data_IF_308021097802
#
_entry.id   IF_308021097802
#
_cell.length_a   1.000
_cell.length_b   1.000
_cell.length_c   1.000
_cell.angle_alpha   90.00
_cell.angle_beta   90.00
_cell.angle_gamma   90.00
#
_symmetry.space_group_name_H-M   'P 1'
#
loop_
_entity.id
_entity.type
_entity.pdbx_description
1 polymer ?
#
# COMPACT_ATOMS: atom_id res chain seq x y z
N UNK A 1 10.87 2.52 9.06
CA UNK A 1 9.80 1.73 9.86
C UNK A 1 8.64 2.71 9.12
N UNK A 2 7.33 2.45 8.51
CA UNK A 2 6.01 3.64 8.72
C UNK A 2 5.88 4.10 9.86
N UNK A 3 5.46 3.33 11.55
CA UNK A 3 5.97 3.44 12.57
C UNK A 3 7.07 4.40 13.48
N UNK A 4 8.08 4.63 12.39
CA UNK A 4 9.22 5.67 12.73
C UNK A 4 9.26 7.00 12.11
N UNK A 5 8.53 6.95 10.99
CA UNK A 5 7.79 8.57 10.21
C UNK A 5 7.50 9.67 11.23
N UNK A 6 8.23 10.96 10.82
CA UNK A 6 7.57 12.36 11.55
C UNK A 6 6.30 12.23 11.62
N UNK A 7 5.37 13.14 12.37
CA UNK A 7 3.74 13.26 11.96
C UNK A 7 3.27 14.16 10.50
N UNK A 8 4.66 14.71 10.70
CA UNK A 8 4.69 15.62 8.96
C UNK A 8 4.86 14.57 8.19
N UNK A 9 5.44 13.30 7.82
CA UNK A 9 5.55 12.39 7.08
C UNK A 9 4.20 11.85 7.10
N UNK A 10 3.99 11.19 8.23
CA UNK A 10 2.46 10.52 8.22
C UNK A 10 0.79 11.50 7.84
N UNK A 11 1.30 12.51 8.07
CA UNK A 11 0.22 13.19 7.49
C UNK A 11 0.05 13.22 5.95
N UNK A 12 1.11 13.07 5.11
CA UNK A 12 1.46 13.31 3.86
C UNK A 12 1.13 11.63 2.99
N UNK A 13 1.02 10.43 4.19
CA UNK A 13 0.78 8.94 3.70
C UNK A 13 2.02 8.43 2.93
N UNK A 14 1.97 7.17 2.56
CA UNK A 14 2.98 6.73 2.30
C UNK A 14 2.74 6.24 0.52
N UNK A 15 3.43 6.25 -0.19
CA UNK A 15 3.17 5.03 -1.84
C UNK A 15 4.30 4.35 -1.21
N UNK A 16 4.30 3.00 -2.03
CA UNK A 16 5.14 1.92 -2.42
C UNK A 16 4.67 1.00 -3.63
N UNK A 17 5.69 0.77 -4.69
CA UNK A 17 5.72 -0.50 -6.07
C UNK A 17 5.99 -1.50 -5.62
N UNK A 18 4.76 -2.10 -5.32
CA UNK A 18 4.67 -3.88 -4.80
C UNK A 18 3.86 -4.49 -5.20
N UNK A 19 3.59 -5.69 -5.85
CA UNK A 19 2.29 -6.58 -6.30
C UNK A 19 2.48 -7.52 -5.14
N UNK A 20 3.26 -7.78 -3.78
CA UNK A 20 2.97 -8.99 -3.16
C UNK A 20 3.06 -8.87 -1.96
N UNK A 21 3.63 -9.70 -0.62
CA UNK A 21 3.82 -9.57 0.30
C UNK A 21 4.25 -8.29 1.65
N UNK A 22 5.02 -7.84 0.72
CA UNK A 22 5.18 -6.05 0.97
C UNK A 22 4.36 -4.87 0.82
N UNK A 23 3.71 -5.15 -0.41
CA UNK A 23 2.31 -3.95 -0.56
C UNK A 23 1.53 -4.58 0.26
N UNK A 24 1.27 -5.91 1.04
CA UNK A 24 -0.15 -5.99 2.03
C UNK A 24 0.81 -5.62 3.36
N UNK A 25 1.87 -5.93 3.76
CA UNK A 25 2.33 -5.22 5.01
C UNK A 25 2.34 -4.02 5.14
N UNK A 26 2.76 -3.41 4.04
CA UNK A 26 2.66 -1.41 3.84
C UNK A 26 1.05 -1.00 3.95
N UNK A 27 0.25 -1.75 3.51
CA UNK A 27 -1.28 -1.72 3.43
C UNK A 27 -1.81 -2.32 5.09
N UNK A 28 -1.53 -2.92 5.67
CA UNK A 28 -1.74 -2.62 7.05
C UNK A 28 -0.93 -2.27 7.76
N UNK A 29 -0.22 -2.31 7.92
CA UNK A 29 0.68 -1.55 8.82
C UNK A 29 0.07 0.29 8.65
N UNK A 30 -0.18 0.90 7.17
CA UNK A 30 -0.76 2.31 7.03
C UNK A 30 -1.77 2.11 8.06
N UNK A 31 -3.17 1.34 7.59
CA UNK A 31 -4.16 1.23 7.89
C UNK A 31 -4.25 1.34 9.51
N UNK A 32 -3.20 0.33 9.89
CA UNK A 32 -3.14 0.29 11.88
C UNK A 32 -2.83 1.40 12.34
N UNK A 33 -2.16 2.13 11.37
CA UNK A 33 -1.94 3.69 11.95
C UNK A 33 -2.26 4.50 11.24
N UNK A 34 -3.38 4.63 10.53
CA UNK A 34 -4.42 5.19 10.59
C UNK A 34 -4.18 6.41 9.03
N UNK A 35 -3.49 5.84 8.21
CA UNK A 35 -2.33 6.71 7.10
C UNK A 35 -2.80 6.17 5.82
N UNK A 36 -3.30 6.97 4.87
CA UNK A 36 -3.20 6.53 3.55
C UNK A 36 -1.84 6.22 2.95
N UNK A 37 -2.36 4.62 2.34
CA UNK A 37 -1.20 4.09 1.61
C UNK A 37 -1.31 3.95 0.41
N UNK A 38 -0.82 4.43 -0.55
CA UNK A 38 -1.38 4.31 -2.09
C UNK A 38 -0.02 3.17 -2.61
N UNK A 39 -0.77 2.51 -2.86
CA UNK A 39 0.10 1.00 -4.20
C UNK A 39 0.15 0.65 -5.11
N UNK A 40 1.34 0.63 -5.82
CA UNK A 40 1.31 0.97 -7.49
C UNK A 40 1.52 -0.72 -8.15
N UNK A 41 0.74 -1.08 -8.86
CA UNK A 41 0.93 -2.93 -9.42
C UNK A 41 0.62 -2.33 -10.75
N UNK A 42 1.33 -3.44 -11.17
CA UNK A 42 1.44 -3.55 -12.95
C UNK A 42 0.36 -3.83 -12.91
N UNK A 43 -0.22 -3.79 -14.11
CA UNK A 43 -1.85 -3.94 -15.01
C UNK A 43 -1.74 -5.46 -14.91
N UNK A 44 -1.35 -5.89 -15.46
CA UNK A 44 -1.26 -7.62 -15.46
C UNK A 44 -1.07 -8.38 -13.88
N UNK A 45 -1.43 -7.66 -12.82
CA UNK A 45 -1.21 -8.19 -11.42
C UNK A 45 -2.55 -9.45 -11.54
N UNK A 46 -2.59 -10.25 -11.15
CA UNK A 46 -3.80 -11.49 -10.98
C UNK A 46 -4.03 -10.13 -9.38
N UNK A 47 -5.47 -10.31 -9.78
CA UNK A 47 -6.67 -9.67 -9.12
C UNK A 47 -6.88 -10.29 -7.65
N UNK A 48 -6.24 -11.53 -7.51
CA UNK A 48 -6.44 -12.30 -6.19
C UNK A 48 -5.14 -11.54 -5.60
N UNK A 49 -3.96 -10.81 -5.90
CA UNK A 49 -2.97 -10.02 -5.01
C UNK A 49 -3.55 -8.45 -4.99
N UNK A 50 -4.26 -7.97 -5.59
CA UNK A 50 -5.08 -7.09 -5.81
C UNK A 50 -5.87 -6.80 -4.79
N UNK A 51 -6.79 -7.57 -4.55
CA UNK A 51 -7.43 -7.26 -3.96
C UNK A 51 -7.30 -7.84 -2.42
N UNK A 52 -6.18 -9.15 -2.74
CA UNK A 52 -5.77 -9.21 -0.94
C UNK A 52 -5.00 -7.75 -0.09
N UNK A 53 -4.62 -6.68 -1.15
CA UNK A 53 -4.03 -5.36 -1.00
C UNK A 53 -5.25 -4.75 -0.69
N UNK A 54 -6.16 -4.39 -1.44
CA UNK A 54 -7.26 -3.93 -0.88
C UNK A 54 -8.03 -4.35 -0.11
N UNK A 55 -7.92 -5.32 0.62
CA UNK A 55 -8.76 -6.09 1.92
C UNK A 55 -7.75 -5.96 3.34
N UNK A 56 -6.53 -5.53 3.02
CA UNK A 56 -6.45 -4.98 3.91
C UNK A 56 -5.58 -3.11 4.20
N UNK A 57 -7.02 -2.42 3.19
CA UNK A 57 -7.12 -1.03 3.32
C UNK A 57 -5.92 -0.25 2.45
N UNK A 58 -4.84 -0.84 1.35
CA UNK A 58 -4.04 -0.20 0.88
C UNK A 58 -5.09 0.25 -0.28
N UNK A 59 -5.35 1.45 -0.88
CA UNK A 59 -5.21 2.36 -2.01
C UNK A 59 -4.46 1.10 -3.32
N UNK A 60 -5.24 0.82 -4.60
CA UNK A 60 -4.35 0.34 -5.41
C UNK A 60 -4.18 1.05 -6.61
N UNK A 61 -3.48 1.14 -6.95
CA UNK A 61 -3.01 1.90 -8.59
C UNK A 61 -2.66 0.97 -9.63
N UNK A 62 -3.33 0.47 -10.69
CA UNK A 62 -2.82 -0.59 -11.70
C UNK A 62 -2.01 0.53 -13.15
N UNK A 63 -0.92 0.37 -12.94
CA UNK A 63 0.01 1.25 -14.08
C UNK A 63 1.03 0.34 -14.23
N UNK A 64 1.59 0.64 -15.66
CA UNK A 64 2.62 -0.12 -16.44
C UNK A 64 2.46 -1.51 -17.00
N UNK A 65 3.46 -2.32 -17.32
CA UNK A 65 3.47 -3.63 -17.97
C UNK A 65 4.49 -4.41 -17.19
#
# INVERSE_FOLDING_TARGET
>A
MISSLSEEQKAAGVIAASAGNHAQGVALSAKQLGLKALIVMPQNTPSIKVDAVRGFGGEVLLHGA
#
